data_IF_185093702122
#
_entry.id   IF_185093702122
#
_cell.length_a   1.000
_cell.length_b   1.000
_cell.length_c   1.000
_cell.angle_alpha   90.00
_cell.angle_beta   90.00
_cell.angle_gamma   90.00
#
_symmetry.space_group_name_H-M   'P 1'
#
loop_
_entity.id
_entity.type
_entity.pdbx_description
1 polymer ?
#
# COMPACT_ATOMS: atom_id res chain seq x y z
N UNK A 1 -55.94 -41.26 -48.74
CA UNK A 1 -54.96 -41.72 -47.43
C UNK A 1 -53.40 -40.93 -47.96
N UNK A 2 -53.14 -39.64 -47.19
CA UNK A 2 -52.41 -39.72 -46.00
C UNK A 2 -50.98 -39.08 -46.86
N UNK A 3 -50.85 -37.77 -46.58
CA UNK A 3 -49.65 -37.12 -46.22
C UNK A 3 -48.28 -37.60 -46.50
N UNK A 4 -46.91 -36.72 -46.63
CA UNK A 4 -47.31 -35.35 -46.26
C UNK A 4 -45.91 -34.94 -46.71
N UNK A 5 -45.47 -33.47 -46.99
CA UNK A 5 -44.54 -32.58 -47.46
C UNK A 5 -43.42 -32.35 -45.89
N UNK A 6 -42.63 -33.27 -46.05
CA UNK A 6 -41.53 -32.94 -45.10
C UNK A 6 -40.54 -31.99 -45.78
N UNK A 7 -40.65 -30.71 -45.72
CA UNK A 7 -39.47 -29.51 -45.77
C UNK A 7 -39.18 -29.22 -44.53
N UNK A 8 -37.60 -29.29 -44.76
CA UNK A 8 -36.20 -28.59 -44.28
C UNK A 8 -36.58 -28.31 -42.74
N UNK A 9 -35.64 -29.12 -41.75
CA UNK A 9 -34.77 -27.96 -40.86
C UNK A 9 -33.42 -28.16 -40.76
N UNK A 10 -32.52 -27.68 -41.93
CA UNK A 10 -30.85 -27.63 -41.71
C UNK A 10 -30.94 -26.69 -40.17
N UNK A 11 -29.97 -27.70 -39.49
CA UNK A 11 -29.25 -27.35 -38.29
C UNK A 11 -28.07 -27.04 -38.99
N UNK A 12 -28.14 -25.76 -38.84
CA UNK A 12 -27.03 -24.71 -38.91
C UNK A 12 -26.33 -24.79 -37.48
N UNK A 13 -25.13 -24.76 -37.54
CA UNK A 13 -24.29 -24.43 -36.18
C UNK A 13 -23.99 -23.53 -35.77
N UNK A 14 -24.47 -23.02 -34.43
CA UNK A 14 -24.03 -21.45 -34.05
C UNK A 14 -22.32 -21.42 -34.66
N UNK A 15 -22.04 -20.20 -35.05
CA UNK A 15 -20.71 -20.13 -35.74
C UNK A 15 -20.15 -19.41 -35.23
N UNK A 16 -18.45 -19.91 -34.16
CA UNK A 16 -17.38 -19.81 -33.56
C UNK A 16 -17.32 -18.23 -33.65
N UNK A 17 -17.93 -17.47 -33.83
CA UNK A 17 -18.05 -15.87 -33.91
C UNK A 17 -18.95 -15.59 -32.91
N UNK A 18 -19.40 -16.24 -32.63
CA UNK A 18 -20.75 -15.42 -31.22
C UNK A 18 -20.32 -16.35 -29.84
N UNK A 19 -19.40 -17.24 -30.08
CA UNK A 19 -19.17 -17.72 -28.80
C UNK A 19 -17.74 -16.97 -27.81
N UNK A 20 -17.22 -16.60 -29.37
CA UNK A 20 -16.33 -15.54 -29.07
C UNK A 20 -16.60 -14.49 -28.98
N UNK A 21 -17.85 -13.47 -29.31
CA UNK A 21 -17.96 -12.59 -29.08
C UNK A 21 -19.19 -12.08 -27.49
N UNK A 22 -19.66 -13.45 -27.46
CA UNK A 22 -20.12 -14.15 -25.80
C UNK A 22 -19.03 -13.82 -24.63
N UNK A 23 -18.44 -14.27 -25.11
CA UNK A 23 -16.81 -14.76 -24.19
C UNK A 23 -16.11 -13.13 -23.99
N UNK A 24 -15.76 -12.21 -25.17
CA UNK A 24 -15.63 -11.17 -24.91
C UNK A 24 -16.52 -10.05 -24.30
N UNK A 25 -17.80 -10.54 -24.50
CA UNK A 25 -18.72 -9.67 -23.82
C UNK A 25 -18.95 -9.94 -22.10
N UNK A 26 -18.45 -11.21 -21.62
CA UNK A 26 -18.46 -11.45 -20.20
C UNK A 26 -17.14 -11.08 -19.91
N UNK A 27 -15.95 -11.43 -20.66
CA UNK A 27 -14.55 -10.87 -20.19
C UNK A 27 -14.37 -9.28 -19.91
N UNK A 28 -15.38 -8.48 -21.32
CA UNK A 28 -15.45 -7.12 -20.96
C UNK A 28 -16.05 -6.90 -19.67
N UNK A 29 -17.06 -7.20 -19.40
CA UNK A 29 -17.66 -7.05 -18.18
C UNK A 29 -16.94 -7.35 -16.58
N UNK A 30 -16.27 -8.24 -16.17
CA UNK A 30 -15.62 -8.77 -15.80
C UNK A 30 -14.20 -7.51 -15.80
N UNK A 31 -13.73 -7.44 -16.28
CA UNK A 31 -12.42 -6.69 -16.31
C UNK A 31 -12.86 -4.61 -16.55
N UNK A 32 -13.61 -4.58 -16.68
CA UNK A 32 -14.27 -3.35 -16.37
C UNK A 32 -14.82 -2.53 -14.94
N UNK A 33 -14.57 -3.82 -14.07
CA UNK A 33 -14.96 -3.20 -12.56
C UNK A 33 -14.09 -3.42 -11.50
N UNK A 34 -12.80 -3.30 -12.33
CA UNK A 34 -11.43 -2.86 -10.95
C UNK A 34 -11.57 -1.73 -10.33
N UNK A 35 -13.40 -1.77 -10.11
CA UNK A 35 -13.51 -0.31 -9.37
C UNK A 35 -12.19 -1.07 -7.56
N UNK A 36 -11.20 -0.66 -7.76
CA UNK A 36 -10.39 -0.46 -6.20
C UNK A 36 -11.26 0.42 -5.13
N UNK A 37 -11.99 -0.72 -4.64
CA UNK A 37 -12.53 -0.23 -3.13
C UNK A 37 -11.38 -0.16 -1.90
N UNK A 38 -11.21 0.73 -1.48
CA UNK A 38 -10.61 0.96 -0.02
C UNK A 38 -10.64 -0.42 0.90
N UNK A 39 -9.62 -1.43 0.67
CA UNK A 39 -10.19 -2.37 1.99
C UNK A 39 -9.88 -2.20 3.29
N UNK A 40 -10.58 -2.57 4.47
CA UNK A 40 -10.76 -2.43 5.40
C UNK A 40 -11.53 -1.13 5.83
N UNK A 41 -12.12 -0.50 5.16
CA UNK A 41 -12.93 0.76 5.21
C UNK A 41 -14.28 0.08 5.59
N UNK A 42 -14.85 0.26 6.69
CA UNK A 42 -16.57 0.11 6.80
C UNK A 42 -17.06 1.39 6.21
N UNK A 43 -17.83 0.75 5.17
CA UNK A 43 -18.56 1.85 4.05
C UNK A 43 -19.86 2.04 4.73
N UNK A 44 -20.60 1.38 5.84
CA UNK A 44 -22.34 1.95 6.26
C UNK A 44 -21.39 2.99 7.23
N UNK A 45 -20.13 2.77 7.89
CA UNK A 45 -20.06 3.86 9.15
C UNK A 45 -19.62 5.09 8.10
N UNK A 46 -18.76 5.22 7.20
CA UNK A 46 -18.94 6.15 6.06
C UNK A 46 -20.22 6.86 5.68
N UNK A 47 -21.68 6.16 5.31
CA UNK A 47 -22.58 6.76 5.21
C UNK A 47 -23.30 7.08 6.48
N UNK A 48 -23.10 6.85 7.62
CA UNK A 48 -23.70 6.75 9.22
C UNK A 48 -25.11 5.93 9.18
N UNK A 49 -25.20 4.76 8.30
CA UNK A 49 -26.05 3.67 8.34
C UNK A 49 -25.65 2.13 9.05
N UNK A 50 -27.01 1.10 9.50
CA UNK A 50 -26.44 0.35 9.80
C UNK A 50 -26.05 -1.01 8.96
N UNK A 51 -25.45 -1.94 9.28
CA UNK A 51 -25.57 -2.98 8.37
C UNK A 51 -27.10 -3.76 8.13
N UNK A 52 -26.88 -4.04 6.72
CA UNK A 52 -27.81 -4.32 6.32
C UNK A 52 -29.17 -3.18 5.29
N UNK A 53 -28.72 -2.09 5.41
CA UNK A 53 -29.06 -1.04 5.11
C UNK A 53 -29.64 -1.05 3.27
N UNK A 54 -30.95 -0.73 2.97
CA UNK A 54 -31.74 -1.02 1.71
C UNK A 54 -30.91 -0.54 0.86
N UNK A 55 -30.64 -0.48 -0.56
CA UNK A 55 -29.87 0.59 -2.02
C UNK A 55 -30.94 1.79 -1.60
N UNK A 56 -31.83 2.00 -1.30
CA UNK A 56 -32.39 3.31 -0.90
C UNK A 56 -32.28 4.20 -0.09
N UNK A 57 -32.03 3.63 1.18
CA UNK A 57 -31.55 3.99 2.03
C UNK A 57 -29.86 4.59 2.15
N UNK A 58 -29.17 3.79 1.32
CA UNK A 58 -27.62 3.93 1.12
C UNK A 58 -27.94 5.34 0.16
N UNK A 59 -28.42 5.48 -1.15
CA UNK A 59 -28.69 6.59 -1.49
C UNK A 59 -29.34 7.81 -1.37
N UNK A 60 -30.01 7.87 -0.20
CA UNK A 60 -30.54 8.75 0.57
C UNK A 60 -29.26 9.61 1.48
N UNK A 61 -29.08 8.63 2.11
CA UNK A 61 -27.78 8.76 3.09
C UNK A 61 -26.28 9.61 2.13
N UNK A 62 -26.27 9.12 0.88
CA UNK A 62 -25.32 9.59 0.02
C UNK A 62 -25.72 10.79 -0.12
N UNK A 63 -26.56 11.11 -0.62
CA UNK A 63 -27.18 12.62 -1.04
C UNK A 63 -26.86 14.06 0.30
N UNK A 64 -27.10 13.05 1.17
CA UNK A 64 -27.35 14.07 2.45
C UNK A 64 -25.69 14.22 3.11
N UNK A 65 -24.35 13.33 2.68
CA UNK A 65 -23.39 13.21 3.13
C UNK A 65 -22.30 14.18 1.90
N UNK A 66 -22.49 13.77 0.94
CA UNK A 66 -22.02 15.06 -0.38
C UNK A 66 -22.75 16.22 0.15
N UNK A 67 -23.84 16.66 -0.02
CA UNK A 67 -24.34 17.85 0.83
C UNK A 67 -22.95 18.33 1.53
N UNK A 68 -23.15 18.03 2.63
CA UNK A 68 -22.22 18.12 4.31
C UNK A 68 -20.89 18.60 3.16
N UNK A 69 -20.22 17.39 2.57
CA UNK A 69 -18.69 17.64 2.18
C UNK A 69 -18.45 18.23 1.04
N UNK A 70 -19.23 19.02 0.03
CA UNK A 70 -19.30 19.41 -0.71
C UNK A 70 -18.14 21.15 -1.03
N UNK A 71 -17.36 21.00 -1.44
CA UNK A 71 -16.58 21.56 -1.36
C UNK A 71 -16.45 23.36 -1.31
N UNK A 72 -17.98 23.48 -1.92
CA UNK A 72 -18.21 24.60 -3.16
C UNK A 72 -19.30 25.35 -1.78
N UNK A 73 -19.68 24.65 -0.89
CA UNK A 73 -20.88 24.77 0.24
C UNK A 73 -20.79 25.05 1.48
N UNK A 74 -18.85 24.55 1.70
CA UNK A 74 -18.03 24.73 2.99
C UNK A 74 -16.87 25.25 2.59
N UNK A 75 -17.19 26.49 2.37
CA UNK A 75 -15.61 27.72 1.96
C UNK A 75 -15.74 28.44 3.38
N UNK A 76 -15.69 27.77 4.52
CA UNK A 76 -15.10 28.10 5.46
C UNK A 76 -15.17 27.37 6.55
N UNK A 77 -13.95 26.54 7.01
CA UNK A 77 -13.87 26.80 8.45
C UNK A 77 -12.05 27.44 8.06
N UNK A 78 -12.08 28.75 7.80
CA UNK A 78 -11.24 29.22 7.98
C UNK A 78 -11.40 30.43 8.92
N UNK A 79 -10.04 29.34 10.05
CA UNK A 79 -9.61 30.07 10.96
C UNK A 79 -10.53 31.44 11.98
N UNK A 80 -10.69 31.31 13.25
CA UNK A 80 -10.90 32.55 14.18
C UNK A 80 -9.36 32.87 14.82
N UNK A 81 -8.69 34.09 13.76
CA UNK A 81 -7.54 34.23 14.30
C UNK A 81 -7.45 34.51 15.50
N UNK A 82 -6.64 34.07 16.40
CA UNK A 82 -5.70 34.07 17.64
C UNK A 82 -4.29 33.13 17.79
N UNK A 83 -3.53 34.28 17.04
CA UNK A 83 -1.94 34.18 17.80
C UNK A 83 -1.48 32.96 18.59
N UNK A 84 -0.99 31.91 18.04
CA UNK A 84 0.49 31.83 18.76
C UNK A 84 1.18 30.70 18.33
N UNK A 85 2.49 30.51 17.19
CA UNK A 85 3.34 30.22 17.65
C UNK A 85 3.61 28.25 17.29
N UNK A 86 4.49 28.56 16.23
CA UNK A 86 5.38 27.58 16.00
C UNK A 86 4.83 26.09 15.24
N UNK A 87 6.01 25.91 13.81
CA UNK A 87 6.27 25.04 13.45
C UNK A 87 6.29 23.09 13.66
N UNK A 88 5.95 22.55 12.76
CA UNK A 88 6.58 21.48 12.26
C UNK A 88 5.86 19.91 12.57
N UNK A 89 4.56 20.03 11.64
CA UNK A 89 4.25 18.79 11.09
C UNK A 89 3.52 19.02 10.01
N UNK A 90 3.90 18.28 8.48
CA UNK A 90 2.99 18.41 7.28
C UNK A 90 1.51 17.86 7.23
N UNK A 91 1.12 18.81 7.94
CA UNK A 91 -1.06 18.89 8.36
C UNK A 91 -1.23 18.97 6.89
N UNK A 92 -2.17 17.74 5.90
CA UNK A 92 -2.39 18.65 4.91
C UNK A 92 -3.52 19.70 4.77
N UNK A 93 -3.25 20.26 4.00
CA UNK A 93 -4.11 21.22 4.04
C UNK A 93 -5.73 20.69 4.05
N UNK A 94 -6.81 21.16 4.95
CA UNK A 94 -8.32 21.16 4.87
C UNK A 94 -9.26 20.72 4.00
N UNK A 95 -8.32 21.13 2.30
CA UNK A 95 -8.73 20.90 1.33
C UNK A 95 -8.59 19.62 1.05
N UNK A 96 -7.38 18.74 1.07
CA UNK A 96 -7.16 17.53 0.68
C UNK A 96 -8.26 16.47 1.72
N UNK A 97 -8.23 16.58 3.07
CA UNK A 97 -9.02 15.84 3.59
C UNK A 97 -10.45 15.68 3.11
N UNK A 98 -10.69 17.48 3.11
CA UNK A 98 -12.54 17.27 2.58
C UNK A 98 -12.38 16.43 0.85
N UNK A 99 -11.17 16.59 -0.02
CA UNK A 99 -11.65 15.66 -1.04
C UNK A 99 -11.69 14.09 -0.95
N UNK A 100 -11.04 13.58 -0.09
CA UNK A 100 -10.68 12.58 0.26
C UNK A 100 -11.95 11.70 1.09
N UNK A 101 -12.44 12.75 1.67
CA UNK A 101 -14.25 12.29 2.24
C UNK A 101 -14.98 12.23 1.18
N UNK A 102 -15.04 13.01 0.48
CA UNK A 102 -15.95 12.57 -0.85
C UNK A 102 -15.98 11.84 -1.94
N UNK A 103 -13.83 11.72 -1.76
CA UNK A 103 -13.82 9.76 -2.63
C UNK A 103 -14.21 8.63 -1.88
N UNK A 104 -14.51 8.98 -0.78
CA UNK A 104 -14.59 7.77 0.52
C UNK A 104 -16.29 7.63 0.03
N UNK A 105 -17.37 8.83 0.56
CA UNK A 105 -18.55 8.46 0.17
C UNK A 105 -18.82 8.14 -0.69
N UNK A 106 -18.22 8.34 -2.10
CA UNK A 106 -18.79 7.69 -3.56
C UNK A 106 -18.27 6.48 -4.04
N UNK A 107 -17.46 6.13 -2.93
CA UNK A 107 -17.47 4.43 -3.26
C UNK A 107 -18.25 3.91 -2.25
N UNK A 108 -18.59 4.21 -1.28
CA UNK A 108 -19.27 3.80 0.01
C UNK A 108 -20.96 3.15 -0.95
N UNK A 109 -21.31 4.69 -1.58
CA UNK A 109 -22.33 4.36 -2.27
C UNK A 109 -22.19 3.49 -3.49
N UNK A 110 -21.38 3.55 -3.91
CA UNK A 110 -20.96 2.18 -5.55
C UNK A 110 -20.89 1.09 -4.80
N UNK A 111 -20.16 0.72 -3.92
CA UNK A 111 -20.31 -0.91 -3.39
C UNK A 111 -21.65 -1.30 -2.32
N UNK A 112 -22.20 -0.22 -1.97
CA UNK A 112 -23.13 -0.67 -0.77
C UNK A 112 -24.43 -0.75 -1.89
N UNK A 113 -24.85 0.40 -2.70
CA UNK A 113 -25.97 -0.41 -3.73
C UNK A 113 -26.02 -1.41 -4.82
N UNK A 114 -24.92 -1.81 -5.47
CA UNK A 114 -24.30 -3.14 -5.95
C UNK A 114 -24.23 -4.27 -5.86
N UNK A 115 -25.40 -5.19 -5.31
CA UNK A 115 -25.32 -6.28 -4.52
C UNK A 115 -24.26 -7.05 -4.62
N UNK A 116 -23.51 -7.32 -6.17
CA UNK A 116 -22.35 -8.49 -6.23
C UNK A 116 -21.24 -7.50 -5.18
N UNK A 117 -21.10 -6.37 -5.98
CA UNK A 117 -19.77 -5.45 -4.93
C UNK A 117 -19.77 -5.09 -3.42
N UNK A 118 -21.39 -5.50 -2.65
CA UNK A 118 -21.50 -5.11 -1.56
C UNK A 118 -21.43 -6.49 -0.72
N UNK A 119 -21.67 -8.04 -1.62
CA UNK A 119 -20.77 -9.21 -0.91
C UNK A 119 -19.66 -9.81 -1.11
N UNK A 120 -18.96 -9.05 -2.60
CA UNK A 120 -17.60 -9.23 -2.20
C UNK A 120 -16.72 -8.31 -1.54
N UNK A 121 -17.06 -6.95 -1.13
CA UNK A 121 -16.62 -6.13 -0.11
C UNK A 121 -16.65 -6.62 1.02
N UNK A 122 -18.04 -7.67 1.27
CA UNK A 122 -18.67 -7.80 3.06
C UNK A 122 -17.50 -9.38 3.43
N UNK A 123 -17.41 -10.04 2.10
CA UNK A 123 -16.54 -11.00 2.55
C UNK A 123 -15.45 -10.82 2.92
N UNK A 124 -14.28 -9.74 2.28
CA UNK A 124 -12.95 -9.45 1.77
C UNK A 124 -13.06 -8.65 3.43
N UNK A 125 -14.38 -7.85 4.24
CA UNK A 125 -14.55 -7.14 5.04
C UNK A 125 -14.33 -7.79 6.42
N UNK A 126 -15.27 -8.64 6.37
CA UNK A 126 -15.20 -10.33 7.27
C UNK A 126 -14.20 -11.05 7.71
N UNK A 127 -13.29 -11.09 6.50
CA UNK A 127 -12.25 -11.81 6.45
C UNK A 127 -10.80 -11.22 7.13
N UNK A 128 -10.93 -9.47 6.85
CA UNK A 128 -9.83 -8.94 7.59
C UNK A 128 -10.53 -8.51 8.99
N UNK A 129 -11.95 -8.44 9.18
CA UNK A 129 -12.09 -8.13 10.74
C UNK A 129 -11.68 -9.79 11.64
N UNK A 130 -12.12 -10.74 11.25
CA UNK A 130 -11.81 -11.86 11.83
C UNK A 130 -10.01 -12.49 11.88
N UNK A 131 -9.22 -11.68 11.20
CA UNK A 131 -7.71 -11.96 11.73
C UNK A 131 -7.71 -10.74 13.17
N UNK A 132 -7.26 -11.80 14.27
CA UNK A 132 -6.50 -11.19 15.01
C UNK A 132 -5.58 -10.07 14.66
N UNK A 133 -5.27 -8.98 15.11
CA UNK A 133 -4.39 -7.79 14.30
C UNK A 133 -3.00 -8.67 15.42
N UNK A 134 -2.21 -9.29 14.17
CA UNK A 134 -0.73 -9.81 14.55
C UNK A 134 -0.25 -8.48 14.17
N UNK A 135 0.54 -7.94 14.78
CA UNK A 135 0.85 -6.81 15.40
C UNK A 135 1.63 -7.12 13.86
N UNK A 136 0.85 -5.53 12.62
CA UNK A 136 1.62 -5.66 11.64
C UNK A 136 3.69 -5.31 11.94
N UNK A 137 4.17 -6.26 12.04
CA UNK A 137 5.50 -6.16 11.50
C UNK A 137 5.93 -5.12 10.36
N UNK A 138 5.40 -4.45 10.50
CA UNK A 138 6.55 -3.20 9.72
C UNK A 138 7.23 -3.01 10.15
N UNK A 139 8.32 -3.84 9.40
CA UNK A 139 10.13 -3.71 9.61
C UNK A 139 10.44 -2.35 10.29
N UNK A 140 11.29 -2.55 10.87
CA UNK A 140 11.40 -1.13 11.47
C UNK A 140 11.79 0.22 10.60
N UNK A 141 11.06 1.07 11.19
CA UNK A 141 10.86 2.33 10.26
C UNK A 141 12.25 2.47 9.67
N UNK A 142 12.71 2.07 8.35
CA UNK A 142 14.00 2.94 7.17
C UNK A 142 13.77 4.49 7.80
N UNK A 143 14.28 5.27 8.07
CA UNK A 143 14.03 6.42 8.28
C UNK A 143 15.42 7.07 6.79
N UNK A 144 16.09 6.59 6.53
CA UNK A 144 17.60 6.95 5.46
C UNK A 144 18.21 5.80 5.05
N UNK A 145 18.75 6.47 4.04
CA UNK A 145 19.04 5.43 3.12
C UNK A 145 21.16 5.21 2.86
N UNK A 146 21.79 4.88 3.34
CA UNK A 146 23.08 5.73 3.34
C UNK A 146 24.16 4.49 2.68
N UNK A 147 25.14 4.55 1.74
CA UNK A 147 26.01 3.69 0.55
C UNK A 147 26.75 3.72 1.89
N UNK A 148 27.31 2.27 1.67
CA UNK A 148 28.18 1.56 2.82
C UNK A 148 30.16 2.39 2.29
N UNK A 149 29.66 2.79 1.30
CA UNK A 149 30.72 4.17 0.93
C UNK A 149 31.42 5.60 1.82
N UNK A 150 30.12 5.38 2.77
CA UNK A 150 29.68 6.41 3.84
C UNK A 150 29.54 5.98 4.84
N UNK A 151 30.04 4.62 5.23
CA UNK A 151 30.56 4.24 6.77
C UNK A 151 32.02 4.06 6.43
N UNK A 152 32.73 4.18 7.96
CA UNK A 152 34.10 4.18 7.95
C UNK A 152 34.31 2.48 8.54
N UNK A 153 35.47 1.78 7.54
CA UNK A 153 35.77 0.43 7.70
C UNK A 153 36.44 0.22 8.76
N UNK A 154 36.10 -0.83 9.54
CA UNK A 154 36.99 -1.59 10.86
C UNK A 154 37.86 -2.56 10.89
N UNK A 155 39.26 -2.67 10.57
CA UNK A 155 40.05 -3.77 10.75
C UNK A 155 40.51 -4.16 11.92
N UNK A 156 39.81 -5.39 11.83
CA UNK A 156 40.77 -6.44 13.67
C UNK A 156 42.46 -5.88 13.89
N UNK A 157 42.67 -4.40 13.99
CA UNK A 157 44.00 -4.95 14.87
C UNK A 157 44.08 -5.58 15.96
N UNK A 158 45.13 -6.42 16.23
CA UNK A 158 45.63 -6.92 17.42
C UNK A 158 46.84 -6.00 17.39
N UNK A 159 46.98 -5.83 18.73
CA UNK A 159 47.56 -4.56 19.34
C UNK A 159 49.22 -4.04 18.92
N UNK A 160 49.83 -3.23 18.49
CA UNK A 160 50.92 -2.39 18.39
C UNK A 160 52.05 -3.30 18.34
N UNK A 161 53.05 -4.15 17.36
CA UNK A 161 54.24 -4.12 17.62
C UNK A 161 54.97 -5.32 16.75
N UNK A 162 55.06 -4.85 15.37
CA UNK A 162 55.73 -5.54 14.62
C UNK A 162 55.94 -5.60 12.68
N UNK A 163 57.44 -5.17 12.77
CA UNK A 163 57.91 -5.10 11.06
C UNK A 163 57.34 -5.79 10.49
N UNK A 164 56.33 -5.38 8.65
CA UNK A 164 56.43 -6.33 7.97
C UNK A 164 55.71 -5.27 6.78
N UNK A 165 56.16 -5.36 5.92
CA UNK A 165 55.78 -4.79 4.82
C UNK A 165 55.01 -6.49 4.03
N UNK A 166 53.46 -6.59 4.26
CA UNK A 166 52.73 -7.03 3.33
C UNK A 166 51.51 -6.49 2.62
N UNK A 167 51.37 -6.01 1.41
CA UNK A 167 50.40 -5.37 0.80
C UNK A 167 49.08 -6.43 0.40
N UNK A 168 48.46 -7.07 1.68
CA UNK A 168 47.48 -7.88 2.14
C UNK A 168 46.55 -7.09 2.29
N UNK A 169 45.31 -7.06 1.24
CA UNK A 169 44.30 -6.46 1.16
C UNK A 169 43.14 -7.09 2.28
N UNK A 170 43.48 -6.53 3.72
CA UNK A 170 42.60 -7.14 4.92
C UNK A 170 41.20 -6.15 4.46
N UNK A 171 40.47 -7.36 4.66
CA UNK A 171 39.28 -7.40 4.60
C UNK A 171 38.24 -6.57 6.05
N UNK A 172 38.24 -5.33 5.51
CA UNK A 172 36.93 -4.72 7.12
C UNK A 172 36.18 -5.84 8.12
N UNK A 173 36.18 -5.74 9.02
CA UNK A 173 35.50 -6.91 9.55
C UNK A 173 33.82 -6.35 10.06
N UNK A 174 33.82 -4.95 10.15
CA UNK A 174 32.35 -4.09 10.24
C UNK A 174 33.03 -3.01 9.83
N UNK A 175 31.79 -1.85 9.61
CA UNK A 175 31.21 -0.61 9.24
C UNK A 175 30.48 0.23 10.07
N UNK A 176 31.42 1.43 10.49
CA UNK A 176 30.20 2.21 11.18
C UNK A 176 30.23 3.61 10.67
N UNK A 177 28.83 4.47 11.17
CA UNK A 177 28.69 5.27 10.49
C UNK A 177 27.84 6.38 11.85
N UNK A 178 27.96 7.69 11.80
CA UNK A 178 27.79 8.32 13.30
C UNK A 178 26.27 8.40 13.13
N UNK A 179 25.18 8.30 14.23
CA UNK A 179 23.91 9.23 14.58
C UNK A 179 24.23 10.40 14.54
N UNK A 180 22.89 10.91 14.59
CA UNK A 180 22.32 12.00 14.75
C UNK A 180 22.50 12.35 16.50
N UNK A 181 21.87 11.20 17.07
CA UNK A 181 22.48 11.58 18.64
C UNK A 181 23.31 11.22 19.56
N UNK A 182 24.33 10.88 18.39
CA UNK A 182 25.87 10.37 19.09
C UNK A 182 26.01 9.46 19.11
N UNK A 183 25.34 8.30 19.04
CA UNK A 183 25.24 6.74 18.66
C UNK A 183 25.98 6.59 17.15
N UNK A 184 25.90 5.31 17.02
CA UNK A 184 26.24 4.65 15.84
C UNK A 184 25.44 4.00 15.03
N UNK A 185 25.59 3.51 14.04
CA UNK A 185 24.95 2.99 13.14
C UNK A 185 26.53 1.83 12.75
N UNK A 186 25.76 -0.01 13.29
CA UNK A 186 26.84 -1.01 12.65
C UNK A 186 26.81 -1.89 11.95
N UNK A 187 27.33 -2.01 10.97
CA UNK A 187 27.14 -3.26 10.33
C UNK A 187 28.50 -4.07 10.18
N UNK A 188 27.91 -5.67 10.51
CA UNK A 188 29.28 -6.40 10.33
C UNK A 188 29.32 -6.70 8.64
N UNK A 189 30.38 -7.31 8.38
CA UNK A 189 30.83 -8.05 6.91
C UNK A 189 30.05 -8.89 6.71
N UNK A 190 29.85 -10.02 7.61
CA UNK A 190 28.82 -11.56 8.21
C UNK A 190 27.55 -11.17 8.12
N UNK A 191 27.16 -9.35 8.32
CA UNK A 191 25.54 -9.53 8.07
C UNK A 191 25.36 -9.20 6.45
N UNK A 192 26.45 -8.00 5.78
CA UNK A 192 25.93 -8.12 4.80
C UNK A 192 26.08 -9.40 3.52
N UNK A 193 27.33 -10.10 4.09
CA UNK A 193 27.12 -11.54 3.29
C UNK A 193 25.71 -12.56 3.34
N UNK A 194 25.00 -12.17 4.99
CA UNK A 194 23.92 -12.78 4.72
C UNK A 194 22.47 -12.43 4.53
N UNK A 195 23.11 -10.91 3.58
CA UNK A 195 21.98 -9.99 2.98
C UNK A 195 20.96 -9.08 4.17
N UNK A 196 21.65 -8.93 5.11
CA UNK A 196 20.90 -7.95 5.80
C UNK A 196 21.64 -6.42 5.37
N UNK A 197 20.83 -5.50 5.43
CA UNK A 197 20.83 -4.17 4.84
C UNK A 197 20.63 -3.09 5.71
N UNK A 198 19.56 -3.32 6.93
CA UNK A 198 18.83 -2.83 7.77
C UNK A 198 19.74 -2.72 9.28
N UNK A 199 20.20 -1.75 9.79
CA UNK A 199 20.80 -1.49 10.49
C UNK A 199 19.92 -0.64 11.68
N UNK A 200 20.03 -0.69 13.28
CA UNK A 200 19.60 0.25 14.04
C UNK A 200 20.93 0.91 14.62
N UNK A 201 20.69 2.26 15.40
CA UNK A 201 21.14 2.96 16.30
C UNK A 201 20.48 2.79 17.74
N UNK A 202 21.81 1.79 18.57
CA UNK A 202 21.56 1.48 19.89
C UNK A 202 20.86 2.49 20.85
N UNK A 203 21.66 4.12 20.28
CA UNK A 203 21.38 5.12 21.28
C UNK A 203 20.03 5.56 20.95
N UNK A 204 19.41 5.92 20.11
CA UNK A 204 17.86 6.23 19.52
C UNK A 204 16.94 5.29 18.81
N UNK A 205 17.28 4.37 18.42
CA UNK A 205 16.41 3.10 18.09
C UNK A 205 15.91 3.56 16.63
N UNK A 206 16.80 4.64 15.47
CA UNK A 206 16.48 4.94 14.71
C UNK A 206 17.24 3.69 13.38
N UNK A 207 16.49 3.53 12.61
CA UNK A 207 16.85 2.40 11.52
C UNK A 207 17.56 2.96 10.15
N UNK A 208 18.60 2.30 9.44
CA UNK A 208 19.25 3.13 8.25
C UNK A 208 18.88 1.81 7.19
N UNK A 209 18.68 2.02 5.91
CA UNK A 209 19.45 0.76 5.01
C UNK A 209 20.57 1.48 4.21
N UNK A 210 21.39 0.06 4.53
CA UNK A 210 22.79 0.33 4.04
C UNK A 210 23.11 -0.08 2.56
N UNK A 211 23.41 0.26 1.63
CA UNK A 211 23.05 0.25 -0.20
C UNK A 211 24.63 -0.59 -0.15
N UNK A 212 24.90 -1.27 -0.74
CA UNK A 212 26.22 -1.86 -1.10
C UNK A 212 25.70 -2.49 -2.49
N UNK A 213 27.21 -2.05 -3.21
CA UNK A 213 27.43 -3.11 -4.37
C UNK A 213 28.02 -4.41 -4.33
N UNK A 214 27.55 -5.48 -4.42
CA UNK A 214 28.65 -7.25 -5.03
C UNK A 214 29.14 -7.03 -6.27
N UNK A 215 30.68 -6.92 -6.08
CA UNK A 215 31.20 -7.31 -6.62
C UNK A 215 31.78 -8.40 -7.23
N UNK A 216 30.97 -9.38 -8.57
CA UNK A 216 31.31 -10.24 -8.41
C UNK A 216 32.90 -10.53 -9.52
N UNK A 217 34.05 -11.31 -8.68
CA UNK A 217 34.92 -11.46 -8.97
C UNK A 217 34.64 -12.31 -10.23
N UNK A 218 34.91 -12.40 -11.76
CA UNK A 218 35.23 -12.76 -12.85
C UNK A 218 36.73 -14.03 -12.78
N UNK A 219 36.08 -15.23 -12.47
CA UNK A 219 37.16 -16.13 -12.63
C UNK A 219 37.74 -16.61 -14.20
#
# INVERSE_FOLDING_TARGET
MHHGLLMVHKQQPYRTADIAAIAILRIMKTDFLKIQYQQGIDYYAVLGLEEGASPAEVNKAWRKEVLLHHPDKNPSLVIPSSSTGVSGASTPSGSEEQNAKIHLINQARLVLTDPVLREDWLASFLSNAQQPQKPKEEGPHVFRHISLDEFEPCYASTTSGGTGEAEDEEEPTHFVHPCRCGGEFLITTEQLEQGVDVVGCEGCGEWVRVGYEVVEEED
#
